data_IF_817015984805
#
_entry.id   IF_817015984805
#
_cell.length_a   1.000
_cell.length_b   1.000
_cell.length_c   1.000
_cell.angle_alpha   90.00
_cell.angle_beta   90.00
_cell.angle_gamma   90.00
#
_symmetry.space_group_name_H-M   'P 1'
#
loop_
_entity.id
_entity.type
_entity.pdbx_description
1 polymer ?
#
# COMPACT_ATOMS: atom_id res chain seq x y z
N UNK A 1 -15.23 17.12 43.12
CA UNK A 1 -14.48 18.08 41.91
C UNK A 1 -14.59 17.22 40.74
N UNK A 2 -15.26 17.72 39.77
CA UNK A 2 -15.44 16.72 38.48
C UNK A 2 -13.96 17.13 37.69
N UNK A 3 -13.88 15.85 37.79
CA UNK A 3 -13.23 15.08 36.57
C UNK A 3 -13.30 15.56 35.26
N UNK A 4 -12.05 16.56 34.78
CA UNK A 4 -12.55 17.13 33.62
C UNK A 4 -12.50 16.26 32.56
N UNK A 5 -13.55 16.07 31.77
CA UNK A 5 -13.86 14.91 30.91
C UNK A 5 -12.86 14.85 29.51
N UNK A 6 -12.32 16.40 29.40
CA UNK A 6 -11.39 16.03 28.40
C UNK A 6 -10.51 15.26 28.27
N UNK A 7 -9.60 15.15 29.31
CA UNK A 7 -8.11 13.65 29.18
C UNK A 7 -8.88 13.14 29.48
N UNK A 8 -9.83 12.23 30.46
CA UNK A 8 -10.30 11.10 30.25
C UNK A 8 -10.65 10.57 28.79
N UNK A 9 -11.70 11.36 27.79
CA UNK A 9 -11.88 11.00 26.81
C UNK A 9 -10.71 11.21 25.80
N UNK A 10 -9.82 12.04 25.83
CA UNK A 10 -8.59 12.17 25.08
C UNK A 10 -7.51 10.89 25.28
N UNK A 11 -7.68 10.28 26.46
CA UNK A 11 -7.22 8.59 26.76
C UNK A 11 -7.69 8.10 26.05
N UNK A 12 -9.14 7.74 26.33
CA UNK A 12 -9.94 6.65 25.30
C UNK A 12 -9.69 6.62 23.85
N UNK A 13 -9.93 8.02 23.54
CA UNK A 13 -9.68 8.08 21.68
C UNK A 13 -7.79 7.67 21.19
N UNK A 14 -7.00 7.79 22.25
CA UNK A 14 -5.93 7.23 21.82
C UNK A 14 -5.62 6.21 21.89
N UNK A 15 -6.53 5.39 22.43
CA UNK A 15 -6.49 3.50 22.64
C UNK A 15 -6.98 2.81 21.81
N UNK A 16 -7.24 3.98 20.27
CA UNK A 16 -8.22 3.50 18.92
C UNK A 16 -6.69 3.59 17.98
N UNK A 17 -5.72 3.75 18.55
CA UNK A 17 -4.34 3.51 17.60
C UNK A 17 -3.27 3.06 18.12
N UNK A 18 -2.25 2.52 17.52
CA UNK A 18 -0.90 1.83 17.90
C UNK A 18 -0.34 1.99 19.33
N UNK A 19 -0.22 3.66 18.93
CA UNK A 19 0.59 4.14 20.39
C UNK A 19 0.29 6.10 20.43
N UNK A 20 0.56 6.57 21.75
CA UNK A 20 0.13 8.07 21.94
C UNK A 20 1.67 8.46 21.22
N UNK A 21 2.81 7.62 20.75
CA UNK A 21 3.61 8.64 20.17
C UNK A 21 3.30 8.85 18.56
N UNK A 22 2.41 7.75 17.72
CA UNK A 22 1.71 7.46 16.75
C UNK A 22 0.98 8.89 16.51
N UNK A 23 0.16 9.38 17.77
CA UNK A 23 -1.14 9.96 17.87
C UNK A 23 -0.25 11.66 17.26
N UNK A 24 1.02 11.59 18.53
CA UNK A 24 1.64 13.09 18.44
C UNK A 24 2.32 13.54 17.02
N UNK A 25 2.71 12.33 16.32
CA UNK A 25 3.23 12.54 14.96
C UNK A 25 2.96 13.48 14.18
N UNK A 26 1.22 11.94 13.92
CA UNK A 26 0.16 12.80 13.07
C UNK A 26 -0.75 13.68 13.61
N UNK A 27 -0.70 14.38 14.54
CA UNK A 27 -1.02 15.73 15.27
C UNK A 27 -0.65 16.53 15.10
N UNK A 28 1.02 16.62 14.81
CA UNK A 28 2.05 17.89 14.93
C UNK A 28 2.01 18.70 16.04
N UNK A 29 2.01 18.00 17.71
CA UNK A 29 1.93 18.35 18.72
C UNK A 29 3.14 17.61 19.58
N UNK A 30 3.69 18.14 20.41
CA UNK A 30 4.60 17.78 21.06
C UNK A 30 4.60 16.85 21.90
N UNK A 31 5.15 15.45 22.46
CA UNK A 31 5.11 14.84 22.99
C UNK A 31 4.50 14.76 24.36
N UNK A 32 5.11 15.59 25.14
CA UNK A 32 5.68 16.08 26.64
C UNK A 32 4.14 17.28 26.47
N UNK A 33 3.89 17.97 25.79
CA UNK A 33 2.69 18.70 25.71
C UNK A 33 1.42 17.66 25.54
N UNK A 34 1.28 16.98 25.00
CA UNK A 34 0.62 16.22 24.45
C UNK A 34 0.18 15.21 25.83
N UNK A 35 1.19 14.38 26.95
CA UNK A 35 0.79 14.26 27.45
C UNK A 35 0.48 14.86 28.51
N UNK A 36 0.80 16.12 28.85
CA UNK A 36 0.28 17.61 29.99
C UNK A 36 -1.45 17.25 29.71
N UNK A 37 -2.14 17.39 28.40
CA UNK A 37 -3.30 17.18 28.52
C UNK A 37 -4.17 15.52 28.72
N UNK A 38 -3.34 14.81 28.35
CA UNK A 38 -3.57 13.57 28.98
C UNK A 38 -3.95 13.09 30.16
N UNK A 39 -2.94 13.84 31.13
CA UNK A 39 -2.89 13.64 32.93
C UNK A 39 -3.73 14.96 33.11
N UNK A 40 -4.28 15.39 32.53
CA UNK A 40 -5.36 16.65 32.70
C UNK A 40 -4.59 17.85 33.49
N UNK A 41 -3.57 18.09 33.21
CA UNK A 41 -2.99 19.04 33.76
C UNK A 41 -2.89 20.44 33.28
N UNK A 42 -2.91 20.35 32.11
CA UNK A 42 -2.98 21.34 31.19
C UNK A 42 -4.22 21.45 30.24
N UNK A 43 -5.21 22.43 29.63
CA UNK A 43 -5.96 22.18 28.77
C UNK A 43 -5.16 22.76 27.28
N UNK A 44 -5.63 21.79 26.38
CA UNK A 44 -4.81 22.46 24.90
C UNK A 44 -5.79 24.00 24.47
N UNK A 45 -4.74 24.72 23.81
CA UNK A 45 -4.98 26.11 23.22
C UNK A 45 -6.24 25.74 22.15
N UNK A 46 -6.86 26.32 21.81
CA UNK A 46 -8.02 26.71 20.72
C UNK A 46 -7.41 25.89 19.53
N UNK A 47 -5.85 26.22 19.18
CA UNK A 47 -5.10 25.89 17.63
C UNK A 47 -4.90 24.33 17.74
N UNK A 48 -4.41 23.60 19.07
CA UNK A 48 -4.42 22.49 19.56
C UNK A 48 -5.42 21.84 19.54
N UNK A 49 -6.22 22.46 20.41
CA UNK A 49 -7.72 21.61 19.86
C UNK A 49 -8.64 21.19 18.79
N UNK A 50 -8.39 22.23 18.05
CA UNK A 50 -9.09 22.11 16.93
C UNK A 50 -8.19 20.87 15.73
N UNK A 51 -6.78 20.70 16.00
CA UNK A 51 -6.00 19.63 15.64
C UNK A 51 -6.75 18.42 16.63
N UNK A 52 -6.53 18.56 17.33
CA UNK A 52 -6.88 16.97 18.42
C UNK A 52 -8.79 16.75 17.55
N UNK A 53 -9.74 17.58 17.66
CA UNK A 53 -10.78 16.97 16.73
C UNK A 53 -10.73 16.74 15.86
N UNK A 54 -9.96 17.40 14.92
CA UNK A 54 -9.88 17.12 13.28
C UNK A 54 -9.05 15.38 13.11
N UNK A 55 -8.45 15.47 14.09
CA UNK A 55 -7.31 14.24 13.90
C UNK A 55 -8.56 12.95 14.64
N UNK A 56 -8.90 13.48 15.75
CA UNK A 56 -9.86 12.24 15.59
C UNK A 56 -11.16 12.18 15.18
N UNK A 57 -12.11 13.13 14.50
CA UNK A 57 -13.04 13.22 13.71
C UNK A 57 -14.27 13.87 14.22
N UNK A 58 -14.26 14.18 15.99
CA UNK A 58 -14.76 14.87 17.15
C UNK A 58 -15.23 16.23 16.99
N UNK A 59 -15.81 16.59 17.15
CA UNK A 59 -16.11 18.24 17.79
C UNK A 59 -15.48 18.52 18.98
N UNK A 60 -15.35 20.00 19.66
CA UNK A 60 -14.81 20.12 21.24
C UNK A 60 -15.94 20.21 21.62
N UNK A 61 -17.37 20.38 21.25
CA UNK A 61 -18.27 19.86 22.08
C UNK A 61 -18.61 18.34 22.58
N UNK A 62 -18.16 17.76 21.59
CA UNK A 62 -17.99 16.26 21.93
C UNK A 62 -16.95 15.53 22.45
N UNK A 63 -15.87 16.06 22.48
CA UNK A 63 -15.05 15.85 23.76
C UNK A 63 -14.98 16.26 24.68
N UNK A 64 -15.96 17.46 25.19
CA UNK A 64 -16.38 17.84 26.23
C UNK A 64 -17.66 17.45 27.35
N UNK A 65 -17.91 16.03 26.66
CA UNK A 65 -19.03 15.01 26.77
C UNK A 65 -18.44 14.57 28.18
N UNK A 66 -19.85 13.78 28.99
CA UNK A 66 -19.21 12.81 30.20
C UNK A 66 -18.66 11.58 29.34
N UNK A 67 -17.67 10.70 29.83
CA UNK A 67 -16.78 10.22 29.34
C UNK A 67 -17.45 8.90 28.33
N UNK A 68 -18.83 8.25 29.83
CA UNK A 68 -19.40 7.51 29.48
C UNK A 68 -20.23 7.84 28.31
N UNK A 69 -21.11 8.85 27.78
CA UNK A 69 -21.05 9.83 26.44
C UNK A 69 -20.47 9.24 25.28
N UNK A 70 -19.25 9.89 25.58
CA UNK A 70 -18.24 10.17 24.37
C UNK A 70 -17.97 8.99 24.12
N UNK A 71 -17.59 7.89 24.85
CA UNK A 71 -17.25 6.18 24.74
C UNK A 71 -18.63 5.66 23.92
N UNK A 72 -19.61 6.39 24.32
CA UNK A 72 -21.11 5.98 23.17
C UNK A 72 -21.15 6.19 22.29
N UNK A 73 -20.58 7.73 21.73
CA UNK A 73 -20.62 8.12 20.47
C UNK A 73 -19.42 7.43 19.49
N UNK A 74 -18.14 7.35 20.11
CA UNK A 74 -17.28 6.58 19.75
C UNK A 74 -17.47 5.45 19.20
N UNK A 75 -18.47 4.41 20.25
CA UNK A 75 -18.21 3.18 19.76
C UNK A 75 -19.33 3.20 18.80
N UNK A 76 -20.62 3.61 18.72
CA UNK A 76 -21.50 4.02 17.67
C UNK A 76 -21.03 4.52 16.17
N UNK A 77 -20.37 5.53 15.97
CA UNK A 77 -19.70 5.39 14.97
C UNK A 77 -18.56 4.45 14.36
N UNK A 78 -18.33 3.73 15.00
CA UNK A 78 -17.67 2.08 14.83
C UNK A 78 -18.67 1.03 14.61
N UNK A 79 -19.93 1.08 15.28
CA UNK A 79 -20.40 -0.17 14.55
C UNK A 79 -20.60 -0.56 13.04
N UNK A 80 -20.65 -1.91 12.80
CA UNK A 80 -20.50 -2.12 11.43
C UNK A 80 -21.12 -1.79 10.58
N UNK A 81 -21.82 -0.44 10.37
CA UNK A 81 -22.55 -0.09 9.56
C UNK A 81 -23.03 1.27 9.33
N UNK A 82 -22.37 2.29 8.86
CA UNK A 82 -22.41 3.79 9.05
C UNK A 82 -21.63 4.44 9.27
N UNK A 83 -20.62 5.36 9.13
CA UNK A 83 -20.49 6.23 8.60
C UNK A 83 -19.63 5.47 6.72
N UNK A 84 -19.73 5.76 5.72
CA UNK A 84 -19.22 5.99 4.35
C UNK A 84 -18.95 7.28 4.86
N UNK A 85 -17.46 7.20 5.64
CA UNK A 85 -16.66 8.26 5.13
C UNK A 85 -16.84 8.42 3.91
N UNK A 86 -17.59 9.73 3.66
CA UNK A 86 -18.00 10.10 1.96
C UNK A 86 -16.32 10.69 1.63
N UNK A 87 -15.80 10.18 1.86
CA UNK A 87 -14.39 9.77 0.63
C UNK A 87 -14.83 9.43 -0.75
N UNK A 88 -14.60 10.45 -1.74
CA UNK A 88 -15.20 10.54 -3.01
C UNK A 88 -14.35 9.13 -3.80
N UNK A 89 -13.51 8.32 -2.89
CA UNK A 89 -13.00 7.01 -3.06
C UNK A 89 -13.56 6.03 -2.54
N UNK A 90 -14.50 6.00 -1.64
CA UNK A 90 -15.39 4.94 -0.95
C UNK A 90 -16.13 4.58 -1.65
N UNK A 91 -17.48 5.24 -2.59
CA UNK A 91 -18.23 4.72 -3.54
C UNK A 91 -17.49 3.96 -4.57
N UNK A 92 -16.58 4.43 -5.00
CA UNK A 92 -15.80 4.19 -6.70
C UNK A 92 -15.10 2.72 -6.15
N UNK A 93 -14.31 2.54 -4.84
CA UNK A 93 -13.29 1.53 -4.41
C UNK A 93 -14.24 0.14 -4.59
N UNK A 94 -15.14 0.54 -3.49
CA UNK A 94 -16.54 -0.34 -3.42
C UNK A 94 -17.40 -0.64 -4.78
N UNK A 95 -17.44 0.15 -5.58
CA UNK A 95 -17.83 -0.34 -6.94
C UNK A 95 -17.19 -0.95 -7.85
N UNK A 96 -15.46 -1.10 -8.00
CA UNK A 96 -14.87 -1.67 -8.34
C UNK A 96 -14.89 -3.01 -7.91
N UNK A 97 -14.58 -2.70 -6.30
CA UNK A 97 -14.98 -4.60 -5.63
C UNK A 97 -16.01 -5.31 -6.44
N UNK A 98 -17.01 -4.60 -6.06
CA UNK A 98 -18.34 -5.55 -6.49
C UNK A 98 -18.70 -5.61 -7.91
N UNK A 99 -17.89 -5.05 -8.82
CA UNK A 99 -17.52 -5.63 -10.40
C UNK A 99 -16.41 -6.16 -10.59
N UNK A 100 -15.72 -6.80 -9.65
CA UNK A 100 -14.00 -7.52 -10.11
C UNK A 100 -14.56 -9.05 -9.99
N UNK A 101 -14.21 -9.57 -10.71
CA UNK A 101 -14.27 -11.28 -10.08
C UNK A 101 -13.35 -11.89 -9.52
N UNK A 102 -13.52 -12.93 -8.55
CA UNK A 102 -12.98 -13.58 -7.90
C UNK A 102 -11.73 -13.43 -8.29
N UNK A 103 -10.47 -13.45 -7.07
CA UNK A 103 -8.90 -13.30 -7.77
C UNK A 103 -8.63 -14.40 -6.40
N UNK A 104 -9.12 -15.30 -5.95
CA UNK A 104 -8.85 -16.31 -4.92
C UNK A 104 -7.87 -17.35 -5.61
N UNK A 105 -7.88 -17.72 -6.46
CA UNK A 105 -6.68 -18.86 -7.36
C UNK A 105 -5.73 -17.65 -7.67
N UNK A 106 -6.03 -16.50 -7.84
CA UNK A 106 -4.35 -15.90 -8.13
C UNK A 106 -3.88 -15.13 -6.23
N UNK A 107 -4.61 -15.65 -5.93
CA UNK A 107 -3.92 -15.16 -3.71
C UNK A 107 -2.24 -16.44 -4.03
N UNK A 108 -1.09 -15.80 -3.29
CA UNK A 108 0.10 -16.10 -3.06
C UNK A 108 1.09 -15.25 -3.09
N UNK A 109 2.04 -16.10 -3.50
CA UNK A 109 3.61 -15.01 -3.43
C UNK A 109 4.09 -15.45 -4.94
N UNK A 110 4.50 -13.97 -5.29
CA UNK A 110 5.18 -14.23 -7.07
C UNK A 110 6.83 -13.62 -6.55
N UNK A 111 7.79 -13.95 -7.62
CA UNK A 111 8.97 -13.26 -7.68
C UNK A 111 7.97 -11.65 -9.24
N UNK A 112 8.57 -10.92 -9.04
CA UNK A 112 7.80 -9.65 -10.17
C UNK A 112 8.91 -9.89 -10.81
N UNK A 113 8.90 -9.30 -11.63
CA UNK A 113 10.34 -9.13 -12.65
C UNK A 113 10.20 -8.15 -14.08
N UNK A 114 10.97 -6.91 -14.21
CA UNK A 114 10.86 -5.74 -14.80
C UNK A 114 12.11 -5.34 -15.36
N UNK A 115 12.18 -4.42 -15.98
CA UNK A 115 13.58 -3.40 -16.16
C UNK A 115 13.29 -2.19 -15.62
N UNK A 116 14.47 -2.31 -14.74
CA UNK A 116 14.16 -0.71 -13.67
C UNK A 116 14.38 0.39 -14.62
N UNK A 117 13.86 0.94 -13.93
CA UNK A 117 13.71 2.68 -14.52
C UNK A 117 14.95 3.53 -14.27
N UNK A 118 15.31 2.91 -13.45
CA UNK A 118 16.73 4.07 -12.08
C UNK A 118 17.96 3.70 -12.44
N UNK A 119 18.16 2.05 -13.19
CA UNK A 119 19.66 1.16 -13.09
C UNK A 119 19.06 0.91 -14.60
N UNK A 120 19.45 1.30 -15.37
CA UNK A 120 19.36 1.03 -17.27
C UNK A 120 20.16 -0.33 -17.42
N UNK A 121 19.02 -1.06 -18.23
CA UNK A 121 19.92 -2.34 -18.60
C UNK A 121 19.85 -3.47 -17.12
N UNK A 122 19.74 -3.02 -16.36
CA UNK A 122 19.38 -4.03 -15.25
C UNK A 122 17.85 -4.49 -14.66
N UNK A 123 17.26 -5.42 -14.84
CA UNK A 123 16.32 -6.17 -14.58
C UNK A 123 16.04 -6.71 -12.46
N UNK A 124 14.97 -6.06 -12.11
CA UNK A 124 14.78 -5.98 -10.83
C UNK A 124 14.01 -6.88 -10.88
N UNK A 125 14.41 -8.07 -9.50
CA UNK A 125 13.30 -8.94 -8.66
C UNK A 125 12.84 -8.79 -7.82
N UNK A 126 11.41 -8.44 -7.43
CA UNK A 126 11.10 -8.44 -6.15
C UNK A 126 10.17 -9.37 -5.98
N UNK A 127 9.80 -9.70 -4.48
CA UNK A 127 8.92 -10.28 -4.04
C UNK A 127 7.34 -9.55 -3.86
N UNK A 128 6.58 -10.34 -4.34
CA UNK A 128 5.15 -9.75 -4.29
C UNK A 128 4.03 -10.49 -3.58
N UNK A 129 3.23 -10.50 -2.82
CA UNK A 129 2.19 -11.48 -2.53
C UNK A 129 0.56 -10.62 -2.66
N UNK A 130 -0.40 -11.41 -3.03
CA UNK A 130 -1.54 -11.20 -3.60
C UNK A 130 -2.57 -12.02 -2.24
N UNK A 131 -2.91 -11.29 -1.51
CA UNK A 131 -4.19 -11.88 -0.37
C UNK A 131 -5.47 -11.61 -0.66
N UNK A 132 -6.32 -12.26 0.25
CA UNK A 132 -7.41 -11.81 0.45
C UNK A 132 -7.81 -11.08 1.87
N UNK A 133 -8.85 -10.28 1.83
CA UNK A 133 -8.82 -9.66 3.52
C UNK A 133 -10.03 -9.07 3.46
N UNK A 134 -10.93 -9.16 4.11
CA UNK A 134 -12.20 -8.60 4.26
C UNK A 134 -13.06 -8.46 2.74
N UNK A 135 -12.95 -9.14 1.89
CA UNK A 135 -13.63 -9.39 0.80
C UNK A 135 -13.10 -8.33 -0.60
N UNK A 136 -11.94 -7.97 0.01
CA UNK A 136 -10.87 -7.45 -0.68
C UNK A 136 -9.53 -8.59 -1.03
N UNK A 137 -8.80 -7.86 -2.39
CA UNK A 137 -7.87 -8.51 -2.82
C UNK A 137 -6.89 -7.17 -2.57
N UNK A 138 -5.40 -7.73 -1.95
CA UNK A 138 -4.57 -6.68 -1.65
C UNK A 138 -3.05 -7.07 -2.01
N UNK A 139 -2.67 -6.22 -2.60
CA UNK A 139 -1.12 -6.33 -2.96
C UNK A 139 0.14 -5.80 -2.10
N UNK A 140 0.83 -6.71 -2.03
CA UNK A 140 2.11 -6.33 -1.22
C UNK A 140 3.33 -6.66 -2.24
N UNK A 141 4.18 -5.67 -2.31
CA UNK A 141 5.76 -5.63 -2.64
C UNK A 141 6.51 -5.26 -2.02
N UNK A 142 7.92 -5.78 -2.03
CA UNK A 142 9.01 -5.65 -1.54
C UNK A 142 10.58 -5.52 -2.87
N UNK A 143 10.98 -4.34 -2.19
CA UNK A 143 12.43 -4.36 -3.83
C UNK A 143 12.90 -4.13 -2.71
N UNK A 144 14.46 -4.39 -2.82
CA UNK A 144 15.85 -4.98 -2.26
C UNK A 144 16.56 -4.51 -3.47
N UNK A 145 17.69 -3.33 -3.03
CA UNK A 145 18.60 -2.64 -3.98
C UNK A 145 19.58 -2.69 -2.71
N UNK A 146 20.74 -3.30 -2.96
CA UNK A 146 22.16 -3.13 -2.71
C UNK A 146 23.15 -2.04 -3.01
N UNK A 147 23.71 -1.02 -1.87
CA UNK A 147 23.75 0.24 -2.39
C UNK A 147 25.29 0.24 -2.92
N UNK A 148 25.04 1.15 -4.28
CA UNK A 148 26.20 1.23 -4.42
C UNK A 148 27.44 1.45 -3.88
N UNK A 149 27.13 2.33 -3.38
CA UNK A 149 28.56 2.68 -2.08
C UNK A 149 29.15 1.80 -1.15
N UNK A 150 28.70 0.33 -1.35
CA UNK A 150 28.62 -0.39 0.30
C UNK A 150 28.31 0.49 1.66
N UNK A 151 26.61 -0.69 2.04
CA UNK A 151 26.27 -0.18 3.05
C UNK A 151 24.84 -0.71 3.53
N UNK A 152 23.86 -0.92 4.25
CA UNK A 152 22.75 -1.16 4.44
C UNK A 152 22.07 -1.64 3.01
N UNK A 153 21.48 -2.48 2.56
CA UNK A 153 20.49 -2.88 1.65
C UNK A 153 19.19 -1.81 1.59
N UNK A 154 18.59 -1.18 0.60
CA UNK A 154 17.54 -0.31 0.79
C UNK A 154 16.99 -1.04 0.47
N UNK A 155 15.23 -1.39 1.41
CA UNK A 155 14.32 -1.71 1.39
C UNK A 155 13.07 -0.99 0.97
N UNK A 156 12.27 -1.00 -0.19
CA UNK A 156 11.32 -0.09 -0.75
C UNK A 156 10.45 -1.21 -0.65
N UNK A 157 9.13 -0.60 0.40
CA UNK A 157 7.75 -1.42 0.55
C UNK A 157 6.71 -0.84 -0.48
N UNK A 158 5.66 -1.59 -1.34
CA UNK A 158 4.96 -0.81 -1.60
C UNK A 158 3.30 -2.14 -1.30
N UNK A 159 2.34 -1.37 -0.88
CA UNK A 159 1.00 -2.00 -0.56
C UNK A 159 -0.16 -1.16 -1.54
N UNK A 160 -1.11 -1.91 -1.91
CA UNK A 160 -2.00 -1.71 -3.19
C UNK A 160 -3.04 -2.71 -2.91
N UNK A 161 -4.05 -2.64 -3.92
CA UNK A 161 -4.95 -3.55 -4.46
C UNK A 161 -4.80 -3.70 -5.44
N UNK A 162 -5.90 -5.11 -5.73
CA UNK A 162 -5.85 -6.13 -7.07
C UNK A 162 -7.45 -6.13 -7.51
N UNK A 163 -7.51 -6.17 -8.63
CA UNK A 163 -8.79 -6.12 -8.98
C UNK A 163 -9.30 -7.50 -10.39
N UNK A 164 -10.03 -8.23 -10.80
CA UNK A 164 -10.00 -8.38 -11.85
C UNK A 164 -11.12 -7.65 -12.84
N UNK A 165 -11.02 -6.88 -13.47
CA UNK A 165 -11.74 -6.16 -14.29
C UNK A 165 -11.56 -5.88 -15.78
N UNK A 166 -12.74 -6.02 -16.59
CA UNK A 166 -12.49 -5.99 -18.29
C UNK A 166 -11.67 -7.22 -18.95
N UNK A 167 -11.80 -8.53 -17.97
CA UNK A 167 -11.25 -9.70 -18.32
C UNK A 167 -9.40 -9.47 -18.04
N UNK A 168 -9.04 -8.79 -17.22
CA UNK A 168 -7.19 -8.25 -17.36
C UNK A 168 -7.22 -8.09 -15.77
N UNK A 169 -6.30 -8.59 -14.91
CA UNK A 169 -5.86 -8.13 -13.61
C UNK A 169 -5.12 -7.27 -13.45
N UNK A 170 -5.73 -6.02 -12.75
CA UNK A 170 -5.11 -4.73 -11.95
C UNK A 170 -4.62 -4.56 -10.74
N UNK A 171 -3.77 -3.87 -11.01
CA UNK A 171 -3.04 -3.49 -9.85
C UNK A 171 -2.78 -2.34 -9.71
N UNK A 172 -3.09 -2.02 -8.73
CA UNK A 172 -2.70 -0.20 -8.25
C UNK A 172 -1.59 -0.52 -7.23
N UNK A 173 -0.80 0.12 -6.89
CA UNK A 173 0.22 0.30 -5.92
C UNK A 173 0.72 1.60 -5.44
N UNK A 174 1.01 1.72 -3.98
CA UNK A 174 1.37 2.87 -3.95
C UNK A 174 2.67 2.69 -3.18
N UNK A 175 4.01 3.46 -3.00
CA UNK A 175 5.36 3.48 -1.96
C UNK A 175 4.33 3.75 -0.49
N UNK A 176 4.65 2.50 0.55
CA UNK A 176 4.23 2.57 1.65
C UNK A 176 4.14 3.26 2.67
N UNK A 177 5.55 3.90 2.88
CA UNK A 177 6.01 4.85 4.44
C UNK A 177 5.53 6.19 3.58
N UNK A 178 5.83 6.65 2.68
CA UNK A 178 6.01 8.25 1.90
C UNK A 178 4.72 8.50 1.02
N UNK A 179 4.07 7.57 0.64
CA UNK A 179 3.03 7.74 -0.63
C UNK A 179 3.27 8.07 -1.77
N UNK A 180 4.65 8.48 -2.18
CA UNK A 180 5.02 9.24 -2.82
C UNK A 180 5.51 8.89 -4.57
N UNK A 181 4.99 7.49 -4.97
CA UNK A 181 5.00 7.12 -6.27
C UNK A 181 3.49 5.95 -6.25
N UNK A 182 2.96 5.95 -7.07
CA UNK A 182 1.95 5.11 -7.59
C UNK A 182 2.59 4.30 -8.71
N UNK A 183 2.31 3.08 -8.89
CA UNK A 183 2.72 2.18 -10.28
C UNK A 183 1.54 1.12 -10.07
N UNK A 184 1.07 1.07 -11.49
CA UNK A 184 -0.01 0.30 -12.67
C UNK A 184 0.55 -0.54 -12.85
N UNK A 185 -0.36 -2.04 -12.71
CA UNK A 185 0.13 -2.94 -13.47
C UNK A 185 -1.23 -3.78 -14.01
N UNK A 186 -1.27 -4.06 -15.34
CA UNK A 186 -2.74 -4.80 -16.02
C UNK A 186 -2.14 -6.10 -16.45
N UNK A 187 -2.22 -7.37 -16.14
CA UNK A 187 -1.67 -8.35 -16.37
C UNK A 187 -2.77 -9.26 -17.04
N UNK A 188 -2.47 -10.28 -18.10
CA UNK A 188 -3.43 -11.27 -18.58
C UNK A 188 -3.59 -12.17 -17.35
N UNK A 189 -4.65 -12.97 -17.32
CA UNK A 189 -5.71 -13.97 -16.33
C UNK A 189 -4.62 -15.30 -17.22
N UNK A 190 -4.47 -16.33 -16.07
CA UNK A 190 -4.08 -17.80 -16.77
C UNK A 190 -5.51 -18.52 -17.04
N UNK A 191 -5.34 -18.62 -18.68
CA UNK A 191 -6.30 -19.61 -18.96
C UNK A 191 -6.16 -21.24 -19.05
N UNK A 192 -4.84 -21.60 -17.92
CA UNK A 192 -4.21 -22.73 -18.18
C UNK A 192 -4.97 -23.26 -16.48
N UNK A 193 -4.88 -24.47 -16.16
CA UNK A 193 -5.56 -25.19 -14.66
C UNK A 193 -4.29 -24.57 -13.67
N UNK A 194 -3.51 -24.72 -13.76
CA UNK A 194 -2.15 -24.39 -12.79
C UNK A 194 -1.90 -23.01 -13.56
N UNK A 195 -1.18 -22.36 -12.24
CA UNK A 195 -0.62 -20.69 -12.72
C UNK A 195 0.91 -20.61 -12.88
N UNK A 196 1.62 -20.71 -13.88
CA UNK A 196 3.12 -20.50 -13.59
C UNK A 196 3.78 -19.14 -13.42
N UNK A 197 2.70 -18.16 -14.71
CA UNK A 197 3.17 -16.46 -14.30
C UNK A 197 2.25 -16.05 -14.66
N UNK A 198 2.16 -14.50 -14.38
CA UNK A 198 1.15 -13.44 -15.31
C UNK A 198 1.98 -12.65 -16.00
N UNK A 199 1.99 -11.98 -17.61
CA UNK A 199 2.54 -11.09 -17.90
C UNK A 199 1.37 -10.09 -18.18
N UNK A 200 2.20 -9.05 -18.90
CA UNK A 200 1.18 -7.72 -18.60
C UNK A 200 2.41 -6.47 -18.88
N UNK A 201 1.91 -5.21 -18.65
CA UNK A 201 2.12 -3.87 -18.74
C UNK A 201 2.27 -3.13 -17.20
N UNK A 202 3.63 -2.34 -17.00
CA UNK A 202 3.46 -1.60 -16.15
C UNK A 202 3.77 -0.38 -16.59
N UNK A 203 3.07 0.45 -15.05
CA UNK A 203 3.83 2.15 -15.68
C UNK A 203 3.68 2.22 -14.24
N UNK A 204 5.16 3.57 -14.03
CA UNK A 204 5.30 3.74 -13.09
C UNK A 204 6.42 4.99 -13.29
N UNK A 205 6.88 5.51 -12.24
CA UNK A 205 8.23 6.69 -12.03
C UNK A 205 9.05 6.15 -11.06
N UNK A 206 10.24 6.57 -11.61
CA UNK A 206 11.70 6.05 -10.43
C UNK A 206 11.85 6.73 -9.27
N UNK A 207 11.64 6.48 -8.46
CA UNK A 207 12.03 7.48 -6.85
C UNK A 207 13.37 7.72 -6.98
N UNK A 208 14.55 7.57 -7.48
CA UNK A 208 15.76 7.92 -7.65
C UNK A 208 15.97 8.80 -8.69
N UNK A 209 15.78 8.78 -9.78
CA UNK A 209 16.30 8.92 -11.18
C UNK A 209 15.58 10.25 -11.91
N UNK A 210 15.26 11.08 -12.25
CA UNK A 210 15.12 12.01 -13.07
C UNK A 210 13.41 12.17 -13.20
N UNK A 211 12.86 11.00 -12.51
CA UNK A 211 10.67 10.53 -11.69
C UNK A 211 10.43 10.85 -13.93
N UNK A 212 11.02 10.49 -14.74
CA UNK A 212 10.46 10.62 -16.15
C UNK A 212 9.29 9.02 -15.84
N UNK A 213 8.01 9.24 -16.50
CA UNK A 213 6.98 8.11 -16.52
C UNK A 213 7.46 7.33 -17.45
N UNK A 214 7.36 6.08 -16.84
CA UNK A 214 8.15 5.17 -17.54
C UNK A 214 6.80 3.70 -17.59
N UNK A 215 7.26 3.08 -19.07
CA UNK A 215 6.42 1.66 -19.21
C UNK A 215 7.49 0.89 -19.62
N UNK A 216 7.25 -0.43 -18.83
CA UNK A 216 7.54 -1.71 -19.02
C UNK A 216 6.71 -3.11 -19.31
N UNK A 217 7.70 -4.17 -20.27
CA UNK A 217 6.30 -5.99 -19.49
C UNK A 217 7.27 -5.83 -18.29
N UNK A 218 6.16 -6.55 -17.55
CA UNK A 218 6.23 -7.48 -16.43
C UNK A 218 6.05 -8.62 -16.07
N UNK A 219 6.51 -9.50 -15.87
CA UNK A 219 6.12 -10.97 -15.12
C UNK A 219 6.24 -10.50 -13.95
N UNK A 220 4.77 -11.67 -13.40
CA UNK A 220 4.85 -12.41 -12.08
C UNK A 220 4.83 -13.57 -12.55
N UNK A 221 6.04 -14.18 -11.84
CA UNK A 221 6.54 -15.92 -11.69
C UNK A 221 5.85 -16.47 -10.39
N UNK A 222 5.02 -17.07 -10.41
CA UNK A 222 4.12 -17.37 -9.42
C UNK A 222 4.87 -18.61 -8.57
N UNK A 223 4.90 -18.36 -6.96
CA UNK A 223 5.34 -19.28 -6.21
C UNK A 223 4.47 -20.49 -5.67
N UNK A 224 3.17 -19.60 -5.46
CA UNK A 224 2.50 -20.74 -4.76
C UNK A 224 1.70 -19.66 -3.38
N UNK A 225 0.88 -20.63 -2.62
CA UNK A 225 0.19 -20.13 -1.74
C UNK A 225 1.07 -19.87 -0.34
N UNK A 226 2.09 -21.30 -0.28
CA UNK A 226 2.76 -21.46 0.94
C UNK A 226 4.47 -21.35 0.65
N UNK A 227 4.49 -20.07 0.51
CA UNK A 227 5.79 -19.56 0.35
C UNK A 227 6.54 -19.12 1.98
N UNK A 228 7.97 -19.14 1.56
CA UNK A 228 8.59 -18.88 2.49
C UNK A 228 9.25 -17.31 2.62
N UNK A 229 8.64 -16.52 2.40
CA UNK A 229 8.69 -15.40 2.38
C UNK A 229 9.83 -14.51 2.59
N UNK A 230 10.78 -14.86 3.66
CA UNK A 230 12.05 -14.61 4.21
C UNK A 230 12.87 -15.40 3.06
N UNK A 231 13.03 -16.58 2.66
CA UNK A 231 13.53 -16.94 2.18
C UNK A 231 13.48 -16.66 0.19
N UNK A 232 12.34 -16.00 -0.23
CA UNK A 232 11.71 -15.90 -1.49
C UNK A 232 12.94 -13.99 -1.45
N UNK A 233 12.86 -13.36 -0.48
CA UNK A 233 13.08 -11.71 -0.06
C UNK A 233 14.61 -11.57 0.05
N UNK A 234 15.12 -12.62 0.04
CA UNK A 234 16.87 -13.18 0.13
C UNK A 234 17.46 -13.20 -1.30
N UNK A 235 16.34 -13.68 -1.99
CA UNK A 235 16.84 -13.53 -3.45
C UNK A 235 16.30 -12.84 -4.20
N UNK A 236 15.62 -11.44 -3.73
CA UNK A 236 15.15 -9.95 -4.45
C UNK A 236 16.48 -9.09 -4.72
N UNK A 237 16.50 -8.09 -5.83
CA UNK A 237 17.28 -7.32 -6.35
C UNK A 237 17.61 -7.19 -7.58
N UNK A 238 18.59 -6.58 -7.77
CA UNK A 238 18.69 -5.71 -9.32
C UNK A 238 19.73 -6.72 -9.62
N UNK A 239 19.53 -7.49 -11.24
CA UNK A 239 20.17 -8.17 -12.22
C UNK A 239 20.94 -8.09 -12.93
N UNK A 240 21.90 -8.03 -13.80
CA UNK A 240 21.61 -8.31 -15.42
C UNK A 240 21.08 -9.29 -16.08
N UNK A 241 20.74 -9.12 -17.29
CA UNK A 241 20.30 -10.20 -17.82
C UNK A 241 20.87 -11.67 -18.15
N UNK A 242 21.94 -11.38 -17.85
CA UNK A 242 23.16 -13.10 -18.01
C UNK A 242 22.54 -13.57 -16.38
N UNK A 243 22.13 -13.08 -16.06
CA UNK A 243 22.25 -13.66 -14.44
C UNK A 243 20.82 -14.43 -13.99
N UNK A 244 20.01 -13.83 -14.79
CA UNK A 244 18.48 -14.41 -14.93
C UNK A 244 17.89 -15.86 -15.67
N UNK A 245 17.21 -16.25 -15.48
CA UNK A 245 16.59 -17.48 -16.63
C UNK A 245 16.22 -16.87 -17.88
N UNK A 246 16.47 -17.59 -19.29
CA UNK A 246 16.08 -16.48 -20.34
C UNK A 246 15.19 -16.70 -20.56
N UNK A 247 14.49 -17.53 -20.19
CA UNK A 247 12.56 -17.10 -20.48
C UNK A 247 12.39 -15.89 -20.04
N UNK A 248 12.76 -15.94 -18.94
CA UNK A 248 12.22 -14.48 -17.65
C UNK A 248 12.77 -12.93 -19.09
N UNK A 249 14.09 -13.22 -19.04
CA UNK A 249 14.69 -12.15 -19.78
C UNK A 249 13.83 -11.69 -20.92
N UNK A 250 13.47 -12.76 -21.57
CA UNK A 250 12.64 -12.52 -22.94
C UNK A 250 11.05 -12.31 -22.74
N UNK A 251 10.68 -12.13 -21.67
CA UNK A 251 9.31 -12.30 -21.01
C UNK A 251 9.20 -10.59 -20.76
N UNK A 252 10.46 -10.27 -20.30
CA UNK A 252 10.08 -8.57 -19.74
C UNK A 252 11.03 -7.75 -20.77
N UNK A 253 11.38 -8.14 -22.10
CA UNK A 253 12.13 -7.48 -23.17
C UNK A 253 11.30 -6.61 -23.59
N UNK A 254 11.47 -5.03 -23.39
CA UNK A 254 11.06 -4.07 -23.78
C UNK A 254 11.21 -3.76 -25.21
N UNK A 255 10.51 -4.41 -26.17
CA UNK A 255 10.84 -4.07 -27.87
C UNK A 255 9.57 -3.68 -28.23
N UNK A 256 9.55 -2.42 -29.15
CA UNK A 256 8.48 -1.92 -29.73
C UNK A 256 8.77 -2.70 -31.61
N UNK A 257 7.83 -3.09 -32.36
CA UNK A 257 8.35 -4.12 -33.37
C UNK A 257 8.25 -2.34 -34.31
N UNK A 258 9.09 -2.55 -35.24
CA UNK A 258 9.17 -1.43 -36.38
C UNK A 258 7.79 -1.11 -36.92
N UNK A 259 7.32 0.44 -36.50
CA UNK A 259 6.08 0.96 -36.86
C UNK A 259 5.32 0.71 -36.40
N UNK A 260 5.02 -0.01 -35.14
CA UNK A 260 4.29 0.14 -34.12
C UNK A 260 4.33 1.48 -32.99
N UNK A 261 2.87 1.93 -32.97
CA UNK A 261 2.78 3.22 -32.21
C UNK A 261 2.23 2.90 -30.82
N UNK A 262 1.87 2.15 -30.78
CA UNK A 262 1.56 1.44 -29.33
C UNK A 262 2.37 0.43 -28.41
N UNK A 263 2.54 0.58 -27.31
CA UNK A 263 3.52 -0.60 -26.39
C UNK A 263 2.68 -2.09 -26.13
N UNK A 264 2.49 -2.35 -26.27
CA UNK A 264 1.62 -3.52 -26.67
C UNK A 264 2.31 -5.01 -25.76
N UNK A 265 1.65 -5.64 -25.29
CA UNK A 265 2.29 -7.38 -24.54
C UNK A 265 1.19 -7.85 -25.17
N UNK A 266 2.57 -8.72 -26.14
CA UNK A 266 1.22 -10.18 -25.95
C UNK A 266 1.86 -11.21 -25.41
N UNK A 267 0.64 -12.10 -25.08
CA UNK A 267 0.73 -13.19 -24.16
C UNK A 267 1.31 -14.34 -25.49
N UNK A 268 2.47 -15.00 -24.95
CA UNK A 268 3.25 -16.10 -25.91
C UNK A 268 2.51 -16.73 -25.52
#
# INVERSE_FOLDING_TARGET
MTVDPVSANLAFACTLFPSIAHVCRRIGINRQQFNKYLSGTVRPSRHNMRKICDFFGVTEAELLMEPARFTELIALRRRPGGEVEATPLGPTLKRLNQFSEPLDRYCGGYFRYFHSYSNPGRIMRSYAQITRKDGYYLWKNIEREVSVQGGAQDVFKYEGMVFFLGERINVVENEAMLSSSITQMILYPSYSAGIDYLLGIQTGGPLKRGRKPAASRVVLDYLGQNVDARRAMAQCGLFPPEALDPRIVQLVRNDMAPGAWTFEVEQL
#
